data_IF_792277415760
#
_entry.id   IF_792277415760
#
_cell.length_a   1.000
_cell.length_b   1.000
_cell.length_c   1.000
_cell.angle_alpha   90.00
_cell.angle_beta   90.00
_cell.angle_gamma   90.00
#
_symmetry.space_group_name_H-M   'P 1'
#
loop_
_entity.id
_entity.type
_entity.pdbx_description
1 polymer ?
#
# COMPACT_ATOMS: atom_id res chain seq x y z
N UNK A 1 -2.68 -4.05 5.30
CA UNK A 1 -3.75 -5.19 4.86
C UNK A 1 -4.29 -4.56 3.23
N UNK A 2 -3.49 -5.47 2.37
CA UNK A 2 -3.89 -4.74 1.06
C UNK A 2 -5.16 -4.94 0.03
N UNK A 3 -6.14 -5.81 1.11
CA UNK A 3 -7.42 -6.46 0.68
C UNK A 3 -8.21 -5.80 1.51
N UNK A 4 -8.29 -4.86 2.45
CA UNK A 4 -9.41 -4.04 2.74
C UNK A 4 -9.95 -3.18 2.03
N UNK A 5 -11.40 -3.02 1.43
CA UNK A 5 -11.60 -2.61 0.49
C UNK A 5 -11.42 -0.44 0.67
N UNK A 6 -11.59 -0.45 1.92
CA UNK A 6 -10.94 1.32 2.79
C UNK A 6 -9.81 1.60 2.22
N UNK A 7 -9.16 0.68 2.46
CA UNK A 7 -7.44 0.58 2.17
C UNK A 7 -7.34 1.09 0.72
N UNK A 8 -8.00 0.00 -0.48
CA UNK A 8 -7.61 0.67 -1.79
C UNK A 8 -8.16 1.61 -2.44
N UNK A 9 -9.15 1.87 -1.74
CA UNK A 9 -9.63 3.40 -1.90
C UNK A 9 -8.83 4.47 -1.68
N UNK A 10 -7.78 4.41 -0.50
CA UNK A 10 -7.23 5.68 0.11
C UNK A 10 -6.21 5.56 -1.02
N UNK A 11 -5.62 4.17 -1.41
CA UNK A 11 -4.37 4.33 -2.19
C UNK A 11 -4.72 5.00 -3.84
N UNK A 12 -5.76 4.13 -4.26
CA UNK A 12 -6.62 4.92 -5.34
C UNK A 12 -6.45 6.59 -5.36
N UNK A 13 -7.18 6.83 -3.72
CA UNK A 13 -6.96 8.57 -3.99
C UNK A 13 -5.75 8.58 -3.93
N UNK A 14 -4.69 8.16 -3.69
CA UNK A 14 -3.22 8.69 -3.39
C UNK A 14 -2.46 8.59 -4.51
N UNK A 15 -2.65 8.12 -5.59
CA UNK A 15 -1.89 7.62 -6.73
C UNK A 15 -1.98 8.74 -7.02
N UNK A 16 -2.73 9.76 -7.40
CA UNK A 16 -2.58 10.95 -8.25
C UNK A 16 -1.54 12.21 -7.18
N UNK A 17 -1.71 12.15 -6.16
CA UNK A 17 -1.01 12.71 -5.08
C UNK A 17 0.31 12.44 -5.30
N UNK A 18 0.63 11.25 -5.62
CA UNK A 18 2.19 10.72 -5.55
C UNK A 18 2.81 11.11 -6.92
N UNK A 19 1.97 10.78 -8.02
CA UNK A 19 2.16 11.16 -9.23
C UNK A 19 1.99 12.74 -9.33
N UNK A 20 1.78 13.85 -8.66
CA UNK A 20 1.68 15.15 -8.95
C UNK A 20 3.18 15.73 -8.00
N UNK A 21 3.22 14.73 -6.33
CA UNK A 21 4.45 15.17 -5.77
C UNK A 21 5.75 14.60 -5.99
N UNK A 22 5.64 13.95 -6.63
CA UNK A 22 6.86 12.63 -6.80
C UNK A 22 7.71 12.65 -5.99
N UNK A 23 9.31 12.97 -6.11
CA UNK A 23 10.27 13.66 -4.98
C UNK A 23 10.02 14.53 -3.87
N UNK A 24 9.11 14.85 -3.99
CA UNK A 24 9.38 16.04 -3.08
C UNK A 24 8.42 15.34 -1.87
N UNK A 25 8.08 14.11 -1.44
CA UNK A 25 7.45 13.60 -0.70
C UNK A 25 8.07 11.64 -0.71
N UNK A 26 8.12 11.21 0.74
CA UNK A 26 8.38 9.91 0.77
C UNK A 26 7.12 8.97 1.38
N UNK A 27 5.91 8.63 0.40
CA UNK A 27 4.73 8.46 0.84
C UNK A 27 5.31 7.23 0.65
N UNK A 28 4.94 6.06 1.77
CA UNK A 28 4.94 4.75 1.75
C UNK A 28 4.09 4.29 2.51
N UNK A 29 3.66 3.13 2.05
CA UNK A 29 2.75 1.78 2.35
C UNK A 29 2.62 1.19 3.68
N UNK A 30 2.20 1.05 4.44
CA UNK A 30 2.33 -0.11 5.43
C UNK A 30 1.42 -0.67 5.57
N UNK A 31 1.90 -2.18 6.44
CA UNK A 31 0.76 -3.26 6.44
C UNK A 31 0.30 -3.51 8.13
N UNK A 32 -0.51 -3.39 8.37
CA UNK A 32 -0.79 -4.38 9.77
C UNK A 32 -1.34 -5.20 9.35
N UNK A 33 -0.57 -6.12 10.19
CA UNK A 33 -0.51 -7.50 10.48
C UNK A 33 0.22 -8.10 11.54
N UNK A 34 -0.26 -9.36 12.30
CA UNK A 34 0.63 -10.14 13.22
C UNK A 34 1.24 -11.35 13.02
N UNK A 35 2.92 -11.05 13.11
CA UNK A 35 3.57 -11.88 12.84
C UNK A 35 4.18 -12.72 13.67
N UNK A 36 3.55 -14.00 13.44
CA UNK A 36 4.08 -14.97 14.85
C UNK A 36 5.54 -15.75 14.47
N UNK A 37 6.19 -15.65 13.61
CA UNK A 37 7.16 -16.53 13.15
C UNK A 37 8.24 -16.02 12.15
N UNK A 38 8.89 -16.86 11.59
CA UNK A 38 9.84 -16.16 10.41
C UNK A 38 9.70 -16.59 9.25
N UNK A 39 8.28 -17.62 8.94
CA UNK A 39 7.50 -18.08 7.62
C UNK A 39 6.42 -17.23 7.01
N UNK A 40 6.52 -16.91 5.68
CA UNK A 40 5.02 -16.61 5.45
C UNK A 40 3.57 -17.29 5.78
N UNK A 41 3.69 -18.28 6.16
CA UNK A 41 2.62 -19.24 6.43
C UNK A 41 2.06 -18.65 7.58
N UNK A 42 3.09 -17.96 8.80
CA UNK A 42 2.66 -17.80 10.47
C UNK A 42 2.47 -16.22 10.37
N UNK A 43 2.51 -15.57 9.13
CA UNK A 43 2.16 -13.91 8.88
C UNK A 43 0.30 -14.12 8.95
N UNK A 44 -0.18 -13.28 9.88
CA UNK A 44 -1.86 -12.91 9.91
C UNK A 44 -2.10 -12.23 9.24
N UNK A 45 -2.59 -12.01 8.70
CA UNK A 45 -3.74 -10.30 8.29
C UNK A 45 -5.03 -10.70 8.05
N UNK A 46 -6.26 -10.33 7.92
CA UNK A 46 -7.25 -10.08 8.12
C UNK A 46 -8.06 -10.56 7.36
N UNK A 47 -7.40 -10.21 5.97
CA UNK A 47 -8.47 -11.71 4.98
C UNK A 47 -7.47 -12.69 4.37
N UNK A 48 -6.71 -13.40 5.74
CA UNK A 48 -5.95 -14.59 5.41
C UNK A 48 -4.53 -13.94 5.02
N UNK A 49 -4.14 -15.83 4.78
CA UNK A 49 -2.57 -16.30 3.92
C UNK A 49 -2.74 -15.03 2.53
N UNK A 50 -3.65 -14.84 1.30
CA UNK A 50 -3.07 -13.98 -0.23
C UNK A 50 -3.22 -12.96 0.53
N UNK A 51 -3.76 -12.65 1.29
CA UNK A 51 -3.18 -10.91 1.86
C UNK A 51 -2.01 -10.65 2.12
N UNK A 52 -1.62 -11.82 3.38
CA UNK A 52 -0.52 -11.88 3.94
C UNK A 52 0.68 -12.04 2.71
N UNK A 53 0.70 -12.77 1.55
CA UNK A 53 1.48 -12.53 0.92
C UNK A 53 1.74 -11.55 0.01
N UNK A 54 0.29 -10.78 -0.58
CA UNK A 54 0.39 -9.54 -1.02
C UNK A 54 1.25 -8.51 -0.41
N UNK A 55 0.97 -8.52 1.31
CA UNK A 55 1.56 -7.13 1.91
C UNK A 55 3.11 -7.79 1.67
N UNK A 56 3.63 -8.93 2.15
CA UNK A 56 4.96 -9.23 1.62
C UNK A 56 5.49 -8.50 0.25
N UNK A 57 4.65 -8.79 -0.92
CA UNK A 57 5.24 -8.96 -2.02
C UNK A 57 5.00 -7.58 -2.50
N UNK A 58 4.41 -6.15 -1.73
CA UNK A 58 4.31 -5.19 -2.21
C UNK A 58 5.53 -4.55 -0.78
N UNK A 59 5.83 -5.23 -0.08
CA UNK A 59 7.18 -4.73 0.63
C UNK A 59 8.67 -4.69 -0.20
N UNK A 60 8.47 -6.21 -0.70
CA UNK A 60 9.63 -6.51 -1.17
C UNK A 60 9.56 -5.35 -2.80
N UNK A 61 8.17 -5.13 -3.17
CA UNK A 61 8.59 -4.20 -4.80
C UNK A 61 9.04 -2.86 -4.37
N UNK A 62 8.52 -2.31 -3.19
CA UNK A 62 8.48 -1.05 -2.84
C UNK A 62 10.27 -0.69 -2.36
N UNK A 63 11.06 -2.16 -2.07
CA UNK A 63 12.25 -1.98 -1.64
C UNK A 63 13.06 -2.20 -3.13
N UNK A 64 12.78 -3.25 -3.57
CA UNK A 64 13.64 -4.01 -5.19
C UNK A 64 13.66 -2.82 -6.59
N UNK A 65 12.28 -2.24 -6.19
CA UNK A 65 11.68 -0.97 -7.48
C UNK A 65 10.64 -0.09 -7.15
N UNK A 66 11.28 0.46 -5.79
CA UNK A 66 10.57 1.95 -5.36
C UNK A 66 9.94 3.18 -6.66
N UNK A 67 10.71 3.08 -7.88
CA UNK A 67 10.46 3.90 -8.50
C UNK A 67 9.41 3.11 -9.41
N UNK A 68 8.83 2.05 -9.29
CA UNK A 68 8.18 1.16 -9.99
C UNK A 68 6.41 0.58 -8.74
N UNK A 69 6.47 0.58 -7.98
CA UNK A 69 5.82 0.64 -6.48
C UNK A 69 4.32 0.99 -7.09
N UNK A 70 4.27 1.89 -7.67
CA UNK A 70 3.07 3.43 -7.44
C UNK A 70 1.98 2.70 -8.75
N UNK A 71 2.88 2.16 -10.09
CA UNK A 71 2.75 1.90 -11.08
C UNK A 71 1.86 0.37 -10.74
N UNK A 72 2.99 -0.34 -10.14
CA UNK A 72 2.62 -1.90 -9.63
C UNK A 72 0.90 -1.67 -9.08
N UNK A 73 1.21 -0.79 -7.68
CA UNK A 73 -0.56 -0.71 -6.83
C UNK A 73 -1.55 -0.53 -7.60
N UNK A 74 -1.35 0.49 -8.76
CA UNK A 74 -2.46 1.04 -9.47
C UNK A 74 -2.47 0.14 -10.24
N UNK A 75 -2.05 -0.50 -11.19
CA UNK A 75 -2.24 -2.03 -11.75
C UNK A 75 -3.11 -3.43 -10.81
N UNK A 76 -2.31 -3.37 -9.80
CA UNK A 76 -2.71 -4.72 -9.00
C UNK A 76 -4.34 -4.31 -8.46
N UNK A 77 -4.49 -2.85 -7.70
CA UNK A 77 -5.63 -2.62 -7.33
C UNK A 77 -6.85 -2.94 -8.40
N UNK A 78 -6.60 -2.16 -9.99
CA UNK A 78 -6.97 -2.24 -11.03
C UNK A 78 -7.59 -4.07 -11.34
N UNK A 79 -6.34 -4.74 -11.28
CA UNK A 79 -6.32 -5.87 -12.46
C UNK A 79 -6.92 -7.04 -11.33
N UNK A 80 -5.79 -6.92 -10.24
CA UNK A 80 -5.33 -8.21 -9.30
C UNK A 80 -7.01 -8.26 -7.73
N UNK A 81 -7.30 -7.12 -7.60
CA UNK A 81 -7.55 -7.22 -6.25
C UNK A 81 -9.54 -7.78 -6.17
N UNK A 82 -9.33 -7.99 -6.99
CA UNK A 82 -11.15 -9.11 -7.65
C UNK A 82 -10.75 -10.20 -7.26
N UNK A 83 -9.58 -11.30 -7.17
CA UNK A 83 -9.15 -12.17 -7.46
C UNK A 83 -8.59 -12.59 -5.64
N UNK A 84 -8.72 -11.59 -4.90
CA UNK A 84 -8.32 -12.28 -3.36
C UNK A 84 -8.73 -13.57 -2.76
N UNK A 85 -10.07 -14.19 -3.61
CA UNK A 85 -10.04 -15.29 -3.14
C UNK A 85 -9.60 -16.69 -3.83
N UNK A 86 -9.03 -16.13 -4.70
CA UNK A 86 -8.82 -17.44 -5.90
C UNK A 86 -7.09 -17.63 -5.98
N UNK A 87 -6.13 -17.85 -4.90
CA UNK A 87 -5.06 -17.51 -5.20
C UNK A 87 -4.29 -18.18 -6.32
N UNK A 88 -5.03 -19.14 -7.18
CA UNK A 88 -4.25 -19.24 -8.63
C UNK A 88 -4.40 -18.28 -9.39
N UNK A 89 -5.44 -17.64 -9.46
CA UNK A 89 -6.08 -16.17 -10.29
C UNK A 89 -5.04 -15.04 -9.96
N UNK A 90 -5.09 -15.01 -8.46
CA UNK A 90 -4.01 -13.93 -7.60
C UNK A 90 -2.80 -13.81 -8.35
N UNK A 91 -2.36 -15.28 -8.06
CA UNK A 91 -0.75 -15.39 -8.70
C UNK A 91 -0.64 -15.27 -9.99
N UNK A 92 -1.35 -15.74 -10.80
CA UNK A 92 -1.29 -15.88 -12.40
C UNK A 92 -1.13 -13.60 -12.53
N UNK A 93 -2.01 -13.12 -12.08
CA UNK A 93 -2.13 -11.46 -12.42
C UNK A 93 -1.16 -10.67 -11.69
N UNK A 94 -0.49 -11.00 -10.56
CA UNK A 94 0.12 -9.74 -10.06
C UNK A 94 1.52 -10.14 -10.69
N UNK A 95 2.15 -11.45 -10.76
CA UNK A 95 3.24 -11.92 -11.93
C UNK A 95 3.14 -11.07 -13.23
N UNK A 96 2.30 -11.37 -14.09
CA UNK A 96 1.99 -10.64 -15.46
C UNK A 96 2.47 -9.09 -15.26
N UNK A 97 1.73 -8.46 -13.86
CA UNK A 97 2.24 -6.93 -13.62
C UNK A 97 3.32 -7.07 -14.01
N UNK A 98 4.25 -7.62 -12.74
CA UNK A 98 5.18 -7.49 -12.48
C UNK A 98 6.35 -7.51 -13.94
N UNK A 99 5.94 -8.58 -14.83
CA UNK A 99 6.40 -8.76 -16.07
C UNK A 99 6.24 -7.53 -17.28
N UNK A 100 5.03 -6.65 -16.76
CA UNK A 100 4.82 -5.61 -17.98
C UNK A 100 5.52 -4.86 -17.73
N UNK A 101 6.25 -4.69 -16.25
CA UNK A 101 6.76 -3.27 -15.51
C UNK A 101 8.46 -3.53 -15.62
N UNK A 102 8.45 -5.20 -15.84
CA UNK A 102 10.22 -5.22 -16.13
C UNK A 102 10.73 -5.39 -14.61
N UNK A 103 9.71 -6.52 -13.90
CA UNK A 103 10.19 -6.52 -12.56
C UNK A 103 10.47 -8.34 -12.51
N UNK A 104 11.41 -8.71 -11.58
CA UNK A 104 11.50 -9.88 -11.19
C UNK A 104 10.68 -10.81 -10.59
N UNK A 105 9.71 -11.00 -11.22
CA UNK A 105 8.87 -11.98 -9.98
C UNK A 105 9.59 -12.75 -9.03
N UNK A 106 10.72 -13.69 -9.58
CA UNK A 106 11.73 -14.74 -8.73
C UNK A 106 11.92 -14.12 -7.75
N UNK A 107 12.68 -13.06 -8.07
CA UNK A 107 13.62 -12.26 -6.79
C UNK A 107 12.63 -11.68 -5.57
N UNK A 108 11.40 -11.14 -6.17
CA UNK A 108 9.89 -10.19 -5.53
C UNK A 108 9.86 -12.05 -4.67
N UNK A 109 9.23 -12.87 -5.47
CA UNK A 109 9.11 -13.65 -3.91
C UNK A 109 10.26 -14.48 -2.93
N UNK A 110 11.07 -14.29 -3.65
CA UNK A 110 12.16 -14.43 -2.94
C UNK A 110 12.37 -13.78 -1.38
N UNK A 111 12.33 -12.80 -2.09
CA UNK A 111 12.88 -11.79 -0.88
C UNK A 111 11.20 -11.19 0.44
N UNK A 112 10.53 -11.41 -0.74
CA UNK A 112 8.66 -11.26 -0.15
C UNK A 112 8.47 -12.44 1.51
N UNK A 113 8.98 -13.43 0.53
CA UNK A 113 8.73 -14.83 1.52
C UNK A 113 10.13 -15.84 2.29
N UNK A 114 11.36 -14.67 1.87
CA UNK A 114 12.42 -14.56 2.82
C UNK A 114 12.62 -13.92 4.02
N UNK A 115 13.45 -14.31 5.25
CA UNK A 115 13.85 -13.21 5.96
C UNK A 115 13.83 -11.59 5.92
N UNK A 116 13.98 -11.75 4.65
CA UNK A 116 14.12 -9.85 4.63
C UNK A 116 12.06 -9.31 4.78
N UNK A 117 11.73 -10.21 3.37
CA UNK A 117 9.84 -9.46 3.73
C UNK A 117 9.38 -10.13 4.91
N UNK A 118 9.81 -11.03 6.09
CA UNK A 118 9.83 -11.41 7.00
C UNK A 118 10.05 -9.96 8.13
N UNK A 119 10.80 -9.59 8.13
CA UNK A 119 11.52 -9.12 8.82
C UNK A 119 10.75 -7.12 8.32
N UNK A 120 10.70 -7.09 7.52
CA UNK A 120 10.04 -5.70 6.96
C UNK A 120 8.40 -6.03 7.33
N UNK A 121 7.76 -7.03 7.41
CA UNK A 121 6.35 -7.08 8.05
C UNK A 121 6.11 -7.07 9.53
N UNK A 122 7.14 -7.86 10.35
CA UNK A 122 7.87 -7.70 11.41
C UNK A 122 7.30 -6.06 11.73
N UNK A 123 8.26 -5.34 10.99
CA UNK A 123 8.67 -3.94 11.63
C UNK A 123 7.50 -3.16 11.23
N UNK A 124 6.63 -3.08 10.07
CA UNK A 124 5.32 -2.58 9.90
C UNK A 124 4.39 -2.85 11.00
N UNK A 125 4.55 -4.24 11.47
CA UNK A 125 3.30 -4.43 12.93
C UNK A 125 3.78 -4.03 14.24
N UNK A 126 5.00 -3.66 14.36
CA UNK A 126 5.49 -2.80 15.39
C UNK A 126 5.49 -1.47 15.38
N UNK A 127 5.50 -0.63 13.67
CA UNK A 127 4.77 0.96 13.76
C UNK A 127 3.51 0.89 13.49
N UNK A 128 3.05 -0.42 13.24
CA UNK A 128 1.76 0.20 13.25
C UNK A 128 1.35 0.29 15.14
N UNK A 129 1.34 -0.53 15.85
CA UNK A 129 1.23 -0.62 17.75
C UNK A 129 1.70 0.40 18.06
N UNK A 130 2.98 1.15 17.61
CA UNK A 130 3.19 2.02 17.98
C UNK A 130 2.64 3.57 17.90
N UNK A 131 1.81 3.27 16.79
CA UNK A 131 1.24 4.68 16.31
C UNK A 131 -0.47 4.14 16.71
N UNK A 132 -0.75 3.14 17.39
CA UNK A 132 -1.75 2.82 17.35
C UNK A 132 -2.83 2.66 16.50
N UNK A 133 -2.50 2.18 15.39
CA UNK A 133 -3.24 1.65 14.20
C UNK A 133 -3.73 0.37 14.03
N UNK A 134 -5.26 0.17 14.15
CA UNK A 134 -5.79 -1.07 14.16
C UNK A 134 -6.81 -1.10 12.96
N UNK A 135 -6.76 -0.01 12.12
CA UNK A 135 -7.17 -0.28 10.98
C UNK A 135 -7.07 0.26 9.60
N UNK A 136 -7.00 -0.34 8.74
CA UNK A 136 -6.68 0.35 7.46
C UNK A 136 -7.86 1.27 6.36
N UNK A 137 -7.68 2.69 5.63
CA UNK A 137 -6.64 3.40 5.91
C UNK A 137 -6.42 3.94 7.08
N UNK A 138 -5.23 4.03 7.92
CA UNK A 138 -5.02 5.47 8.37
C UNK A 138 -3.60 6.16 7.83
N UNK A 139 -3.99 7.62 7.71
CA UNK A 139 -3.33 8.14 6.88
C UNK A 139 -2.25 9.03 8.20
N UNK A 140 -0.75 9.11 7.58
CA UNK A 140 -0.11 10.01 8.86
C UNK A 140 0.87 10.71 8.34
N UNK A 141 1.20 11.74 8.66
CA UNK A 141 1.45 12.93 7.80
C UNK A 141 2.66 13.59 8.87
N UNK A 142 3.91 13.44 8.78
CA UNK A 142 4.90 13.72 9.37
C UNK A 142 4.56 13.74 11.08
N UNK A 143 3.90 12.40 11.43
CA UNK A 143 3.67 12.48 13.01
C UNK A 143 2.31 12.36 12.85
N UNK A 144 1.64 13.32 12.29
CA UNK A 144 0.31 13.63 12.76
C UNK A 144 -0.74 12.89 12.18
N UNK A 145 -1.49 12.25 12.79
CA UNK A 145 -2.89 11.51 12.25
C UNK A 145 -3.65 12.38 11.32
N UNK A 146 -4.68 11.77 10.07
CA UNK A 146 -4.79 12.66 9.47
C UNK A 146 -6.34 12.27 9.51
N UNK A 147 -7.28 13.09 9.97
CA UNK A 147 -9.05 12.76 10.18
C UNK A 147 -9.65 13.10 8.68
N UNK A 148 -8.91 14.03 7.77
CA UNK A 148 -10.26 14.18 6.22
C UNK A 148 -10.59 13.40 5.52
N UNK A 149 -11.56 13.68 4.89
CA UNK A 149 -12.01 13.09 3.73
C UNK A 149 -10.80 11.95 3.12
N UNK A 150 -11.33 11.33 2.57
CA UNK A 150 -10.39 10.02 1.77
C UNK A 150 -10.13 10.59 -0.04
N UNK A 151 -9.83 11.48 -0.55
CA UNK A 151 -9.78 12.15 -1.52
C UNK A 151 -8.47 12.41 -2.30
N UNK A 152 -8.34 12.51 -3.46
CA UNK A 152 -7.48 13.22 -3.75
C UNK A 152 -6.92 14.47 -3.59
N UNK A 153 -7.84 15.78 -3.81
CA UNK A 153 -7.69 16.62 -3.61
C UNK A 153 -7.22 17.14 -1.38
N UNK A 154 -8.00 16.36 -0.96
CA UNK A 154 -8.22 16.73 0.46
C UNK A 154 -6.57 15.90 0.82
N UNK A 155 -6.57 14.71 0.48
CA UNK A 155 -5.06 14.05 1.01
C UNK A 155 -4.00 15.15 0.32
N UNK A 156 -4.03 15.67 -0.92
CA UNK A 156 -2.95 16.21 -1.76
C UNK A 156 -2.74 17.86 -0.59
N UNK A 157 -4.26 18.44 0.01
CA UNK A 157 -4.04 19.48 0.54
C UNK A 157 -3.45 19.54 1.75
N UNK A 158 -3.83 18.28 2.68
CA UNK A 158 -3.19 17.82 3.84
C UNK A 158 -1.37 17.65 3.65
N UNK A 159 -0.60 16.89 2.66
CA UNK A 159 -0.05 16.51 2.45
C UNK A 159 1.41 18.09 1.97
N UNK A 160 0.27 18.96 1.17
CA UNK A 160 0.80 20.38 1.03
C UNK A 160 1.04 21.05 2.08
N UNK A 161 -0.14 21.23 2.86
CA UNK A 161 -0.01 22.07 4.26
C UNK A 161 0.66 21.58 5.50
N UNK A 162 2.03 20.53 5.55
CA UNK A 162 2.93 19.83 6.17
C UNK A 162 4.17 20.08 5.19
N UNK A 163 4.76 20.87 4.51
CA UNK A 163 5.77 21.47 4.06
C UNK A 163 5.95 22.69 4.76
N UNK A 164 7.17 23.13 5.02
CA UNK A 164 7.76 24.18 5.51
C UNK A 164 7.50 25.30 4.23
N UNK A 165 7.74 24.64 2.78
CA UNK A 165 7.92 25.37 2.13
C UNK A 165 6.61 24.69 0.99
N UNK A 166 5.46 24.97 0.61
CA UNK A 166 5.13 24.20 -0.19
C UNK A 166 5.50 24.32 -1.76
N UNK A 167 5.70 23.23 -2.46
CA UNK A 167 5.94 23.16 -4.01
C UNK A 167 4.78 23.79 -4.96
N UNK A 168 5.31 23.84 -6.43
CA UNK A 168 4.34 24.72 -7.03
C UNK A 168 3.27 24.03 -7.15
N UNK A 169 3.18 22.16 -7.33
CA UNK A 169 2.66 21.21 -7.39
C UNK A 169 1.17 21.42 -6.36
N UNK A 170 1.69 21.94 -5.37
CA UNK A 170 -0.02 22.25 -4.45
C UNK A 170 -0.85 22.87 -4.93
N UNK A 171 -0.86 23.73 -6.08
CA UNK A 171 -1.55 25.10 -6.40
C UNK A 171 -2.53 24.04 -7.44
N UNK A 172 -1.87 22.98 -7.92
CA UNK A 172 -3.06 22.18 -9.19
C UNK A 172 -3.85 21.25 -8.25
N UNK A 173 -5.09 21.64 -8.80
CA UNK A 173 -6.63 20.84 -8.54
C UNK A 173 -6.74 19.27 -8.95
N UNK A 174 -6.64 18.25 -8.02
CA UNK A 174 -7.18 17.19 -8.04
C UNK A 174 -8.78 16.60 -7.94
N UNK A 175 -9.04 15.72 -7.98
CA UNK A 175 -9.87 15.39 -7.73
C UNK A 175 -10.83 14.67 -6.33
N UNK A 176 -11.78 15.71 -6.28
CA UNK A 176 -12.58 15.74 -4.67
C UNK A 176 -13.35 14.66 -4.54
N UNK A 177 -13.76 13.77 -5.54
CA UNK A 177 -14.61 12.38 -5.28
C UNK A 177 -14.09 11.17 -4.27
N UNK A 178 -15.08 10.64 -3.64
CA UNK A 178 -14.00 9.75 -3.09
C UNK A 178 -15.06 8.28 -4.16
N UNK A 179 -13.42 7.32 -4.21
CA UNK A 179 -14.24 6.06 -5.09
C UNK A 179 -15.47 5.34 -4.15
N UNK A 180 -16.28 4.32 -4.71
CA UNK A 180 -17.14 3.78 -4.39
C UNK A 180 -16.36 2.51 -3.31
N UNK A 181 -17.32 2.18 -2.36
CA UNK A 181 -16.72 0.70 -1.82
C UNK A 181 -17.98 0.35 -1.40
N UNK A 182 -17.04 -0.91 -1.73
CA UNK A 182 -18.32 -2.67 -1.59
C UNK A 182 -17.62 -3.18 -0.57
N UNK A 183 -17.27 -3.49 1.12
CA UNK A 183 -16.94 -4.14 1.95
C UNK A 183 -17.16 -3.53 3.19
N UNK A 184 -17.68 -4.19 4.44
CA UNK A 184 -17.10 -4.61 5.50
C UNK A 184 -15.70 -5.00 6.19
N UNK A 185 -14.87 -4.05 6.68
CA UNK A 185 -13.28 -4.32 7.40
C UNK A 185 -13.98 -4.48 8.60
N UNK A 186 -14.37 -5.58 9.50
CA UNK A 186 -14.92 -5.71 10.96
C UNK A 186 -14.16 -6.91 11.37
#
# INVERSE_FOLDING_TARGET
MSFCPYGVQAENAMIPVVNLLGNKTDIKIKFIVNVQGDTIDTVQSLHGLNEAKEDARQLAIMQLYPDKYWQYLEQFNAQCYSKASDSAALEACWKQIATTLGMNASKIEETAYGSEGIALLKQNAQDADENSVTGSPTLIINGVKYSGSRTAEAFKQAICNAFSTAPSECSQQLSSTTGQTSGNCG
#
